data_IF_680466814104
#
_entry.id   IF_680466814104
#
_cell.length_a   1.000
_cell.length_b   1.000
_cell.length_c   1.000
_cell.angle_alpha   90.00
_cell.angle_beta   90.00
_cell.angle_gamma   90.00
#
_symmetry.space_group_name_H-M   'P 1'
#
loop_
_entity.id
_entity.type
_entity.pdbx_description
1 polymer ?
#
# COMPACT_ATOMS: atom_id res chain seq x y z
N UNK A 1 -30.55 48.05 -21.17
CA UNK A 1 -29.80 46.25 -22.14
C UNK A 1 -29.52 45.07 -21.56
N UNK A 2 -29.95 44.26 -22.49
CA UNK A 2 -30.49 42.82 -22.49
C UNK A 2 -29.57 41.61 -21.45
N UNK A 3 -29.83 41.26 -20.71
CA UNK A 3 -29.37 39.91 -20.50
C UNK A 3 -28.93 38.58 -22.35
N UNK A 4 -27.89 38.34 -21.80
CA UNK A 4 -27.17 37.39 -23.07
C UNK A 4 -27.96 36.20 -23.13
N UNK A 5 -27.82 35.26 -23.71
CA UNK A 5 -28.25 33.80 -23.65
C UNK A 5 -27.46 32.49 -23.04
N UNK A 6 -27.87 31.31 -22.28
CA UNK A 6 -26.93 30.42 -22.29
C UNK A 6 -26.54 29.46 -23.42
N UNK A 7 -25.92 29.18 -23.91
CA UNK A 7 -25.34 27.85 -24.68
C UNK A 7 -25.69 26.70 -24.56
N UNK A 8 -26.48 26.00 -25.15
CA UNK A 8 -27.10 24.63 -24.58
C UNK A 8 -25.62 23.50 -25.30
N UNK A 9 -25.09 23.29 -24.96
CA UNK A 9 -24.09 21.82 -25.17
C UNK A 9 -25.07 20.89 -26.09
N UNK A 10 -25.04 20.74 -27.25
CA UNK A 10 -24.73 19.81 -27.80
C UNK A 10 -24.38 18.70 -27.63
N UNK A 11 -25.56 17.47 -27.80
CA UNK A 11 -24.85 15.77 -27.41
C UNK A 11 -24.53 15.34 -28.76
N UNK A 12 -23.15 14.22 -28.49
CA UNK A 12 -22.44 13.78 -28.88
C UNK A 12 -23.39 12.78 -30.26
N UNK A 13 -23.62 12.45 -31.25
CA UNK A 13 -24.37 11.70 -32.21
C UNK A 13 -24.32 10.52 -32.15
N UNK A 14 -22.69 9.80 -31.44
CA UNK A 14 -22.37 8.60 -31.24
C UNK A 14 -22.95 7.47 -30.12
N UNK A 15 -23.58 8.77 -29.26
CA UNK A 15 -24.26 7.73 -28.00
C UNK A 15 -25.25 7.66 -28.23
N UNK A 16 -26.10 8.12 -29.10
CA UNK A 16 -27.49 7.52 -29.31
C UNK A 16 -27.59 5.96 -30.35
N UNK A 17 -26.60 5.63 -30.95
CA UNK A 17 -26.51 4.58 -31.45
C UNK A 17 -26.43 3.21 -30.90
N UNK A 18 -25.63 3.57 -29.75
CA UNK A 18 -25.34 2.67 -28.69
C UNK A 18 -26.44 1.65 -28.11
N UNK A 19 -27.08 3.16 -27.43
CA UNK A 19 -28.39 2.86 -26.51
C UNK A 19 -29.37 2.19 -27.12
N UNK A 20 -29.81 2.65 -28.43
CA UNK A 20 -30.88 2.02 -29.14
C UNK A 20 -30.26 0.27 -29.70
N UNK A 21 -29.21 0.21 -29.84
CA UNK A 21 -29.16 -1.41 -30.37
C UNK A 21 -29.55 -2.14 -28.99
N UNK A 22 -28.54 -1.85 -27.85
CA UNK A 22 -29.26 -2.34 -26.50
C UNK A 22 -29.97 -2.81 -25.83
N UNK A 23 -30.93 -2.21 -25.89
CA UNK A 23 -33.12 -2.11 -25.77
C UNK A 23 -33.34 -2.63 -26.67
N UNK A 24 -32.88 -2.42 -28.25
CA UNK A 24 -33.92 -3.71 -29.16
C UNK A 24 -33.27 -5.23 -28.97
N UNK A 25 -32.29 -4.84 -28.50
CA UNK A 25 -31.98 -7.02 -28.37
C UNK A 25 -32.63 -7.18 -27.56
N UNK A 26 -32.49 -6.73 -26.26
CA UNK A 26 -32.99 -7.03 -24.72
C UNK A 26 -34.59 -7.11 -25.08
N UNK A 27 -35.50 -6.38 -25.80
CA UNK A 27 -36.81 -6.49 -25.90
C UNK A 27 -36.72 -7.47 -26.78
N UNK A 28 -36.64 -7.81 -28.17
CA UNK A 28 -36.38 -8.92 -28.57
C UNK A 28 -36.23 -10.12 -28.14
N UNK A 29 -35.41 -10.56 -27.33
CA UNK A 29 -35.29 -11.70 -26.57
C UNK A 29 -36.07 -12.38 -25.84
N UNK A 30 -36.66 -10.84 -24.87
CA UNK A 30 -38.07 -11.15 -24.15
C UNK A 30 -39.34 -11.83 -24.60
N UNK A 31 -39.22 -10.79 -25.81
CA UNK A 31 -40.51 -11.18 -26.22
C UNK A 31 -40.47 -12.80 -27.10
N UNK A 32 -39.29 -12.85 -27.48
CA UNK A 32 -39.46 -14.01 -27.82
C UNK A 32 -39.20 -15.61 -27.53
N UNK A 33 -38.98 -15.30 -26.04
CA UNK A 33 -38.95 -16.29 -24.88
C UNK A 33 -40.90 -16.37 -23.87
N UNK A 34 -41.19 -15.23 -24.31
CA UNK A 34 -42.30 -14.99 -24.03
C UNK A 34 -43.67 -15.95 -25.02
N UNK A 35 -42.87 -15.82 -25.92
CA UNK A 35 -44.09 -16.82 -27.29
C UNK A 35 -43.83 -17.95 -27.47
N UNK A 36 -42.80 -18.64 -26.69
CA UNK A 36 -42.09 -19.69 -27.32
C UNK A 36 -43.06 -20.14 -25.70
N UNK A 37 -43.15 -19.36 -24.45
CA UNK A 37 -43.73 -20.22 -23.54
C UNK A 37 -45.28 -20.01 -23.51
N UNK A 38 -45.94 -19.51 -24.58
CA UNK A 38 -47.30 -19.54 -24.80
C UNK A 38 -47.58 -20.51 -25.69
N UNK A 39 -46.62 -21.34 -26.61
CA UNK A 39 -46.55 -21.97 -27.57
C UNK A 39 -46.39 -23.56 -26.82
N UNK A 40 -45.84 -23.72 -26.61
CA UNK A 40 -46.03 -24.88 -25.93
C UNK A 40 -46.10 -25.50 -24.55
N UNK A 41 -46.81 -24.58 -24.19
CA UNK A 41 -47.66 -25.52 -22.61
C UNK A 41 -46.91 -26.00 -21.79
N UNK A 42 -45.61 -25.92 -21.29
CA UNK A 42 -45.09 -26.51 -20.55
C UNK A 42 -43.91 -25.56 -19.98
N UNK A 43 -43.33 -25.47 -18.26
CA UNK A 43 -42.24 -25.12 -17.56
C UNK A 43 -41.03 -25.67 -17.72
N UNK A 44 -40.28 -25.22 -19.17
CA UNK A 44 -39.08 -26.11 -19.56
C UNK A 44 -38.20 -24.73 -18.72
N UNK A 45 -37.92 -25.33 -17.72
CA UNK A 45 -36.61 -23.97 -17.23
C UNK A 45 -35.52 -24.60 -17.96
N UNK A 46 -34.74 -24.10 -18.50
CA UNK A 46 -33.22 -24.05 -19.48
C UNK A 46 -32.51 -24.67 -18.16
N UNK A 47 -32.18 -25.63 -17.97
CA UNK A 47 -30.62 -26.11 -17.18
C UNK A 47 -29.26 -25.20 -18.27
N UNK A 48 -29.09 -24.01 -18.06
CA UNK A 48 -27.90 -23.65 -18.42
C UNK A 48 -26.54 -24.16 -17.91
N UNK A 49 -26.44 -25.19 -19.45
CA UNK A 49 -25.00 -25.68 -18.72
C UNK A 49 -24.16 -25.11 -18.99
N UNK A 50 -23.45 -24.47 -17.69
CA UNK A 50 -22.27 -23.80 -18.12
C UNK A 50 -20.80 -24.78 -18.33
N UNK A 51 -20.22 -24.26 -19.22
CA UNK A 51 -19.09 -25.39 -19.62
C UNK A 51 -18.25 -25.36 -18.22
N UNK A 52 -18.29 -26.49 -17.23
CA UNK A 52 -17.04 -26.66 -16.26
C UNK A 52 -15.71 -26.16 -15.77
N UNK A 53 -14.91 -25.65 -17.40
CA UNK A 53 -14.59 -24.90 -17.65
C UNK A 53 -14.25 -23.38 -17.69
N UNK A 54 -15.21 -22.75 -17.80
CA UNK A 54 -16.22 -21.47 -17.13
C UNK A 54 -16.09 -21.19 -15.94
N UNK A 55 -16.85 -22.57 -14.85
CA UNK A 55 -16.94 -22.24 -13.34
C UNK A 55 -15.72 -22.33 -12.84
N UNK A 56 -14.85 -22.89 -13.44
CA UNK A 56 -13.48 -22.97 -13.09
C UNK A 56 -12.08 -22.14 -13.10
N UNK A 57 -13.15 -21.00 -14.42
CA UNK A 57 -12.12 -19.49 -14.28
C UNK A 57 -12.95 -18.37 -13.38
N UNK A 58 -14.49 -18.85 -13.18
CA UNK A 58 -15.19 -18.11 -11.67
C UNK A 58 -14.59 -19.20 -10.26
N UNK A 59 -13.16 -19.32 -10.21
CA UNK A 59 -12.70 -19.57 -9.24
C UNK A 59 -13.01 -18.17 -8.14
N UNK A 60 -13.69 -18.26 -7.08
CA UNK A 60 -14.24 -18.26 -5.77
C UNK A 60 -12.70 -17.52 -5.15
N UNK A 61 -12.15 -16.26 -5.91
CA UNK A 61 -11.41 -15.46 -4.97
C UNK A 61 -11.84 -15.49 -3.84
N UNK A 62 -11.99 -16.04 -2.14
CA UNK A 62 -12.39 -15.78 -1.13
C UNK A 62 -12.14 -14.56 -0.62
N UNK A 63 -13.00 -13.92 -0.14
CA UNK A 63 -12.49 -12.60 0.80
C UNK A 63 -11.43 -13.64 1.66
N UNK A 64 -10.55 -12.21 1.86
CA UNK A 64 -9.25 -12.83 3.01
C UNK A 64 -9.75 -11.82 3.94
N UNK A 65 -10.93 -11.07 3.82
CA UNK A 65 -11.78 -10.58 5.49
C UNK A 65 -12.53 -11.75 5.96
N UNK A 66 -11.35 -11.71 7.50
CA UNK A 66 -11.74 -12.34 8.56
C UNK A 66 -13.15 -12.92 8.44
N UNK A 67 -13.93 -13.83 8.85
CA UNK A 67 -15.40 -14.55 9.14
C UNK A 67 -15.87 -13.38 10.06
N UNK A 68 -17.40 -13.26 9.86
CA UNK A 68 -17.89 -12.42 10.94
C UNK A 68 -17.79 -13.44 12.63
N UNK A 69 -16.78 -13.47 13.56
CA UNK A 69 -16.75 -14.13 14.69
C UNK A 69 -15.39 -14.23 15.23
N UNK A 70 -14.18 -13.92 14.44
CA UNK A 70 -13.24 -13.61 15.08
C UNK A 70 -12.40 -12.49 15.26
N UNK A 71 -12.11 -12.38 16.46
CA UNK A 71 -12.06 -11.44 17.27
C UNK A 71 -10.54 -10.43 16.30
N UNK A 72 -10.70 -9.36 15.50
CA UNK A 72 -9.66 -8.58 15.14
C UNK A 72 -8.80 -8.45 16.08
N UNK A 73 -7.26 -9.11 15.53
CA UNK A 73 -6.09 -8.81 15.98
C UNK A 73 -5.82 -7.53 16.25
N UNK A 74 -6.02 -7.05 15.45
CA UNK A 74 -5.70 -5.33 15.79
C UNK A 74 -6.44 -4.38 16.59
N UNK A 75 -7.55 -5.35 17.90
CA UNK A 75 -8.12 -5.12 18.58
C UNK A 75 -7.58 -5.01 19.86
N UNK A 76 -6.71 -6.05 20.04
CA UNK A 76 -5.53 -6.67 21.12
C UNK A 76 -4.48 -5.76 20.85
N UNK A 77 -3.98 -5.48 19.54
CA UNK A 77 -2.68 -5.15 19.63
C UNK A 77 -3.48 -3.06 19.97
N UNK A 78 -4.00 -2.25 19.23
CA UNK A 78 -4.58 -1.27 19.92
C UNK A 78 -4.54 -0.99 21.40
N UNK A 79 -5.35 -1.81 21.86
CA UNK A 79 -4.93 -2.21 23.47
C UNK A 79 -3.86 -1.93 24.16
N UNK A 80 -2.59 -2.70 23.16
CA UNK A 80 -1.00 -3.23 23.92
C UNK A 80 -0.57 -1.55 23.80
N UNK A 81 -0.89 -1.29 22.62
CA UNK A 81 -0.37 0.40 22.46
C UNK A 81 -0.55 1.23 22.82
N UNK A 82 -2.24 1.51 23.62
CA UNK A 82 -2.64 2.11 23.78
C UNK A 82 -1.94 4.00 24.47
N UNK A 83 -0.99 3.32 25.37
CA UNK A 83 0.00 4.18 26.18
C UNK A 83 0.88 4.60 25.24
N UNK A 84 1.04 4.78 23.89
CA UNK A 84 1.77 5.41 23.15
C UNK A 84 1.33 6.86 22.58
N UNK A 85 1.96 7.24 22.26
CA UNK A 85 1.92 8.82 21.86
C UNK A 85 1.31 8.80 20.23
N UNK A 86 0.22 9.44 19.43
CA UNK A 86 -0.85 9.11 18.51
C UNK A 86 -0.52 10.84 18.11
N UNK A 87 -0.09 11.79 18.99
CA UNK A 87 -0.23 13.05 18.42
C UNK A 87 1.72 13.54 17.96
N UNK A 88 2.72 12.25 17.85
CA UNK A 88 3.84 12.14 17.31
C UNK A 88 4.21 10.97 16.30
N UNK A 89 5.47 11.05 16.16
CA UNK A 89 5.59 9.90 14.90
C UNK A 89 7.25 9.37 15.49
N UNK A 90 7.59 7.84 14.81
CA UNK A 90 8.89 8.05 15.27
C UNK A 90 9.48 7.63 13.85
N UNK A 91 10.63 7.56 13.52
CA UNK A 91 11.46 7.57 11.70
C UNK A 91 12.08 6.45 12.48
N UNK A 92 11.66 4.96 11.75
CA UNK A 92 12.77 3.80 11.44
C UNK A 92 13.54 3.66 10.21
N UNK A 93 14.62 4.21 10.06
CA UNK A 93 15.34 4.28 8.85
C UNK A 93 16.07 2.70 8.63
N UNK A 94 16.23 2.12 7.70
CA UNK A 94 17.24 1.20 7.29
C UNK A 94 18.35 1.66 6.47
N UNK A 95 19.48 1.32 7.05
CA UNK A 95 20.79 1.59 5.97
C UNK A 95 21.91 0.53 6.06
N UNK A 96 22.46 0.47 5.29
CA UNK A 96 23.20 -1.03 4.24
C UNK A 96 24.30 -0.26 3.44
N UNK A 97 25.57 -0.11 3.89
CA UNK A 97 26.74 0.10 2.89
C UNK A 97 26.59 1.73 2.64
N UNK A 98 25.90 3.05 3.06
CA UNK A 98 25.15 4.68 2.34
C UNK A 98 25.54 5.25 3.12
N UNK A 99 26.94 5.24 3.62
CA UNK A 99 26.84 6.86 5.06
C UNK A 99 26.43 7.81 4.15
N UNK A 100 26.78 7.89 3.21
CA UNK A 100 26.39 9.73 2.29
C UNK A 100 25.09 10.09 2.20
N UNK A 101 24.30 8.82 1.89
CA UNK A 101 22.77 9.46 1.79
C UNK A 101 22.14 9.10 2.97
N UNK A 102 22.62 8.39 3.82
CA UNK A 102 22.47 8.32 5.55
C UNK A 102 22.39 9.87 5.72
N UNK A 103 23.84 10.15 5.82
CA UNK A 103 24.01 11.20 6.36
C UNK A 103 23.16 12.41 5.97
N UNK A 104 23.15 12.63 4.88
CA UNK A 104 22.24 13.27 4.20
C UNK A 104 20.93 13.56 4.42
N UNK A 105 20.13 12.17 4.23
CA UNK A 105 18.48 12.36 4.86
C UNK A 105 18.48 12.40 6.26
N UNK A 106 19.37 12.09 6.85
CA UNK A 106 19.34 12.60 8.41
C UNK A 106 19.42 14.11 9.03
N UNK A 107 19.98 14.83 8.09
CA UNK A 107 20.91 16.37 8.05
C UNK A 107 19.43 16.96 7.57
N UNK A 108 18.50 16.15 6.50
CA UNK A 108 17.23 17.17 5.65
C UNK A 108 16.44 16.88 7.06
N UNK A 109 16.12 15.87 6.89
CA UNK A 109 15.30 15.68 8.75
C UNK A 109 15.55 16.43 9.83
N UNK A 110 16.74 16.60 9.69
CA UNK A 110 16.87 17.52 11.47
C UNK A 110 17.00 18.99 11.13
N UNK A 111 17.11 19.46 10.06
CA UNK A 111 17.62 20.42 9.97
C UNK A 111 16.67 21.49 10.77
N UNK A 112 17.22 22.40 11.92
CA UNK A 112 16.60 23.16 12.39
C UNK A 112 16.34 24.28 12.04
N UNK A 113 16.06 24.60 10.43
CA UNK A 113 15.39 25.71 9.90
C UNK A 113 14.45 25.24 9.38
N UNK A 114 13.87 24.09 9.42
CA UNK A 114 12.50 23.56 8.80
C UNK A 114 12.35 22.37 9.92
N UNK A 115 12.28 22.57 11.17
CA UNK A 115 11.37 21.58 11.98
C UNK A 115 10.48 20.97 11.81
N UNK A 116 10.28 19.43 11.83
CA UNK A 116 8.73 18.72 12.01
C UNK A 116 8.52 18.62 13.01
N UNK A 117 7.37 19.25 13.89
CA UNK A 117 7.01 19.63 14.89
C UNK A 117 6.69 18.23 15.59
N UNK A 118 5.92 16.95 15.13
CA UNK A 118 5.66 15.78 15.54
C UNK A 118 6.67 15.02 15.39
N UNK A 119 8.20 14.54 15.11
CA UNK A 119 8.99 13.68 15.10
C UNK A 119 9.81 14.02 16.30
N UNK A 120 9.67 12.44 17.22
CA UNK A 120 9.37 12.18 18.16
C UNK A 120 11.28 11.94 18.74
N UNK A 121 11.57 10.96 17.64
CA UNK A 121 12.73 10.55 17.34
C UNK A 121 13.28 9.64 16.19
N UNK A 122 14.02 9.76 15.52
CA UNK A 122 14.68 9.05 14.15
C UNK A 122 15.62 7.53 15.02
N UNK A 123 15.15 6.63 14.44
CA UNK A 123 16.11 5.24 14.65
C UNK A 123 16.84 4.92 13.46
N UNK A 124 18.17 4.66 13.46
CA UNK A 124 18.76 4.44 12.42
C UNK A 124 18.86 3.03 12.80
N UNK A 125 18.40 2.06 11.66
CA UNK A 125 18.32 0.56 11.67
C UNK A 125 19.29 -0.08 10.87
N UNK A 126 20.59 -0.50 11.60
CA UNK A 126 21.50 -0.53 10.88
C UNK A 126 21.85 -1.92 10.58
N UNK A 127 21.85 -2.48 9.34
CA UNK A 127 22.58 -3.77 9.10
C UNK A 127 23.92 -4.11 8.17
N UNK A 128 24.85 -2.92 8.74
CA UNK A 128 26.17 -2.98 8.22
C UNK A 128 27.11 -4.14 9.75
N UNK A 129 26.88 -5.27 9.87
CA UNK A 129 27.30 -6.32 10.83
C UNK A 129 28.89 -6.03 10.79
N UNK A 130 29.41 -5.63 9.76
CA UNK A 130 30.53 -5.42 9.91
C UNK A 130 31.33 -4.51 10.55
N UNK A 131 30.71 -3.60 10.85
CA UNK A 131 31.02 -1.93 11.43
C UNK A 131 29.98 -1.67 12.65
N UNK A 132 30.56 -1.17 13.75
CA UNK A 132 29.98 -0.66 14.86
C UNK A 132 28.84 0.52 14.26
N UNK A 133 28.00 0.90 14.89
CA UNK A 133 26.94 2.03 14.77
C UNK A 133 27.66 3.50 15.51
N UNK A 134 27.44 3.95 14.97
CA UNK A 134 27.75 5.54 15.59
C UNK A 134 26.97 5.40 17.01
N UNK A 135 27.36 5.97 17.95
CA UNK A 135 26.86 6.47 18.58
C UNK A 135 25.56 7.01 18.46
N UNK A 136 24.34 6.98 19.55
CA UNK A 136 23.29 7.95 19.87
C UNK A 136 23.74 9.30 20.01
N UNK A 137 22.93 10.31 19.71
CA UNK A 137 23.00 11.40 19.76
C UNK A 137 21.13 12.68 19.64
N UNK A 138 21.42 14.00 20.49
CA UNK A 138 20.54 14.31 19.98
C UNK A 138 21.05 15.76 19.01
N UNK A 139 20.07 15.02 17.86
CA UNK A 139 20.57 15.85 16.51
C UNK A 139 20.56 17.59 17.23
N UNK A 140 21.22 18.42 16.36
CA UNK A 140 21.10 20.20 16.47
C UNK A 140 19.47 20.46 16.39
N UNK A 141 18.33 20.05 15.84
CA UNK A 141 16.91 20.42 16.00
C UNK A 141 16.66 19.71 17.42
N UNK A 142 16.97 19.10 17.99
CA UNK A 142 16.88 18.28 19.51
C UNK A 142 16.02 16.80 19.34
N UNK A 143 16.30 16.26 18.15
CA UNK A 143 15.59 15.10 17.85
C UNK A 143 16.59 14.03 18.04
N UNK A 144 16.65 12.96 19.12
CA UNK A 144 17.08 12.21 18.98
C UNK A 144 17.31 11.11 18.34
N UNK A 145 18.34 10.66 17.93
CA UNK A 145 19.15 9.85 17.25
C UNK A 145 19.65 8.84 17.33
N UNK A 146 18.96 7.48 17.57
CA UNK A 146 19.30 6.46 18.10
C UNK A 146 19.75 5.55 16.67
N UNK A 147 20.69 4.80 17.16
CA UNK A 147 21.23 3.68 15.95
C UNK A 147 21.23 2.33 16.69
N UNK A 148 19.93 0.92 15.86
CA UNK A 148 19.69 0.22 16.46
C UNK A 148 20.71 -1.05 15.88
N UNK A 149 21.64 -1.51 16.29
CA UNK A 149 22.22 -2.96 15.22
C UNK A 149 20.94 -3.83 15.39
N UNK A 150 21.11 -4.47 14.17
CA UNK A 150 20.38 -5.53 13.23
C UNK A 150 20.72 -6.66 13.92
N UNK A 151 20.44 -7.67 14.41
CA UNK A 151 20.71 -9.04 14.34
C UNK A 151 21.02 -9.84 13.34
N UNK A 152 20.71 -9.43 11.89
CA UNK A 152 21.21 -10.05 10.27
C UNK A 152 21.13 -8.49 9.56
N UNK A 153 21.71 -9.14 8.59
CA UNK A 153 21.17 -7.98 7.60
C UNK A 153 20.10 -8.80 6.81
N UNK A 154 18.92 -8.23 7.01
CA UNK A 154 17.48 -8.24 6.33
C UNK A 154 16.96 -7.30 6.30
N UNK A 155 15.90 -7.42 5.17
CA UNK A 155 15.34 -6.33 4.76
C UNK A 155 13.96 -6.09 6.05
N UNK A 156 13.58 -7.37 6.52
CA UNK A 156 12.58 -7.28 7.88
C UNK A 156 12.85 -6.38 9.10
N UNK A 157 14.31 -5.70 8.98
CA UNK A 157 14.92 -5.22 10.35
C UNK A 157 14.26 -3.94 10.82
N UNK A 158 13.81 -2.77 9.70
CA UNK A 158 13.26 -1.90 9.99
C UNK A 158 11.45 -2.22 10.28
N UNK A 159 11.10 -3.37 9.96
CA UNK A 159 9.74 -3.75 10.65
C UNK A 159 9.45 -4.05 11.75
N UNK A 160 10.67 -4.54 12.61
CA UNK A 160 10.12 -5.02 13.96
C UNK A 160 9.97 -3.75 14.85
N UNK A 161 9.36 -4.05 15.58
CA UNK A 161 8.47 -3.31 16.95
C UNK A 161 10.27 -2.73 17.91
N UNK A 162 10.51 -1.60 17.92
CA UNK A 162 11.12 -1.18 18.46
C UNK A 162 10.18 -1.56 20.31
N UNK A 163 11.01 -1.78 21.51
CA UNK A 163 10.20 -2.05 22.54
C UNK A 163 10.84 -0.57 23.10
N UNK A 164 11.41 0.54 22.73
CA UNK A 164 11.57 1.63 23.08
C UNK A 164 10.69 2.87 22.28
N UNK A 165 10.27 2.11 21.36
CA UNK A 165 9.27 3.51 20.51
C UNK A 165 8.66 4.38 21.49
N UNK A 166 7.78 5.04 21.55
CA UNK A 166 7.17 6.01 22.22
C UNK A 166 6.04 6.39 21.33
N UNK A 167 5.65 6.14 20.52
CA UNK A 167 5.05 6.85 19.19
C UNK A 167 3.79 5.23 18.39
N UNK A 168 2.53 5.49 18.72
CA UNK A 168 1.73 4.72 17.39
C UNK A 168 2.14 4.57 16.00
N UNK A 169 2.33 6.08 15.57
CA UNK A 169 2.76 6.15 14.24
C UNK A 169 4.29 6.04 13.99
N UNK A 170 5.09 4.81 13.02
CA UNK A 170 5.89 4.34 12.58
C UNK A 170 6.35 5.44 10.96
N UNK A 171 7.10 6.23 10.84
CA UNK A 171 7.50 6.21 9.64
C UNK A 171 8.37 5.15 8.77
N UNK A 172 8.49 4.17 8.15
CA UNK A 172 9.47 3.51 7.71
C UNK A 172 10.16 4.11 6.53
N UNK A 173 11.56 4.31 6.64
CA UNK A 173 11.92 4.92 4.96
C UNK A 173 13.31 4.15 5.06
N UNK A 174 14.14 4.01 3.79
CA UNK A 174 15.02 3.83 3.62
C UNK A 174 16.35 5.35 3.74
N UNK A 175 17.36 5.13 3.20
CA UNK A 175 18.26 5.41 3.64
C UNK A 175 18.30 6.93 2.86
N UNK A 176 17.85 6.66 1.08
CA UNK A 176 18.10 7.79 0.26
C UNK A 176 16.64 8.25 0.02
N UNK A 177 15.94 8.34 0.72
CA UNK A 177 14.72 8.80 0.35
C UNK A 177 13.88 9.46 1.71
N UNK A 178 13.31 10.67 1.08
CA UNK A 178 12.57 11.82 2.29
C UNK A 178 11.79 12.55 1.60
N UNK A 179 10.31 13.09 2.32
CA UNK A 179 9.58 14.01 2.16
C UNK A 179 10.14 15.37 2.75
N UNK A 180 10.04 16.38 1.83
CA UNK A 180 10.51 17.66 2.92
C UNK A 180 9.63 17.92 3.94
N UNK A 181 10.70 18.66 5.18
CA UNK A 181 10.08 18.40 6.32
C UNK A 181 8.25 19.17 6.36
N UNK A 182 7.39 20.08 5.78
CA UNK A 182 7.06 20.39 5.98
C UNK A 182 5.79 19.72 5.66
N UNK A 183 6.31 18.72 4.62
CA UNK A 183 5.01 17.78 3.79
C UNK A 183 5.30 16.49 4.76
N UNK A 184 6.38 16.19 5.31
CA UNK A 184 6.39 15.35 6.30
C UNK A 184 5.47 15.45 6.98
N UNK A 185 5.69 16.87 7.75
CA UNK A 185 3.99 16.92 8.75
C UNK A 185 2.70 16.63 8.27
N UNK A 186 2.30 17.11 7.12
CA UNK A 186 1.42 17.00 6.30
C UNK A 186 0.84 15.98 6.22
N UNK A 187 1.86 15.06 6.04
CA UNK A 187 1.66 13.41 5.70
C UNK A 187 0.76 12.71 6.87
N UNK A 188 2.46 13.05 7.89
CA UNK A 188 1.96 12.37 9.54
C UNK A 188 0.42 12.77 9.91
N UNK A 189 0.09 14.31 9.60
CA UNK A 189 -1.22 14.65 9.80
C UNK A 189 -2.57 14.21 9.31
N UNK A 190 -2.34 13.79 8.01
CA UNK A 190 -3.23 12.66 7.28
C UNK A 190 -3.49 11.95 7.79
N UNK A 191 -2.22 10.71 7.79
CA UNK A 191 -2.33 9.89 8.45
C UNK A 191 -3.24 9.37 9.41
N UNK A 192 -2.32 10.64 10.35
CA UNK A 192 -2.93 10.29 12.42
C UNK A 192 -4.61 10.70 12.26
N UNK A 193 -4.97 11.13 11.29
CA UNK A 193 -6.91 12.23 11.10
C UNK A 193 -7.26 10.92 10.15
N UNK A 194 -6.65 10.31 9.09
CA UNK A 194 -7.78 9.75 8.26
C UNK A 194 -7.65 8.12 7.88
N UNK A 195 -6.35 7.78 8.65
CA UNK A 195 -5.49 6.58 7.94
C UNK A 195 -4.84 5.97 8.32
N UNK A 196 -4.48 5.84 9.71
CA UNK A 196 -4.63 5.14 11.29
C UNK A 196 -4.21 3.28 10.60
N UNK A 197 -5.60 2.85 10.22
CA UNK A 197 -5.48 1.43 9.78
C UNK A 197 -5.18 1.24 8.01
N UNK A 198 -4.45 2.39 7.96
CA UNK A 198 -3.76 1.60 6.55
C UNK A 198 -2.43 2.25 6.48
N UNK A 199 -1.16 1.63 5.51
CA UNK A 199 -0.03 2.11 5.11
C UNK A 199 -0.29 3.05 4.11
N UNK A 200 0.41 4.08 4.68
CA UNK A 200 0.28 5.58 4.15
C UNK A 200 1.34 6.07 3.68
N UNK A 201 1.90 6.33 2.14
CA UNK A 201 3.23 6.77 1.71
C UNK A 201 2.89 7.59 0.02
N UNK A 202 4.84 7.77 -0.43
CA UNK A 202 4.89 8.33 -1.54
C UNK A 202 4.38 7.37 -2.71
N UNK A 203 4.88 6.12 -2.78
CA UNK A 203 5.52 5.38 -3.89
C UNK A 203 4.15 4.07 -4.22
N UNK A 204 2.89 4.03 -4.81
CA UNK A 204 2.17 3.44 -5.25
C UNK A 204 2.26 2.35 -5.95
N UNK A 205 2.32 1.38 -5.90
CA UNK A 205 2.64 0.10 -6.62
C UNK A 205 0.95 -1.14 -6.97
N UNK A 206 1.14 -1.71 -7.86
CA UNK A 206 -0.10 -2.17 -8.52
C UNK A 206 0.46 -3.73 -8.56
N UNK A 207 -0.98 -4.85 -8.17
CA UNK A 207 -0.90 -6.54 -8.49
C UNK A 207 -1.95 -6.37 -9.34
N UNK A 208 -1.41 -6.35 -10.85
CA UNK A 208 -2.50 -6.94 -11.87
C UNK A 208 -2.12 -8.48 -11.94
N UNK A 209 -3.97 -9.00 -12.03
CA UNK A 209 -3.61 -10.43 -12.49
C UNK A 209 -3.87 -10.19 -14.46
N UNK A 210 -2.70 -10.97 -15.26
CA UNK A 210 -2.65 -11.24 -16.46
C UNK A 210 -2.03 -12.76 -16.28
N UNK A 211 -2.71 -13.27 -17.24
CA UNK A 211 -2.66 -14.88 -18.11
C UNK A 211 -2.56 -16.09 -16.73
N UNK A 212 -3.27 -15.18 -15.51
CA UNK A 212 -3.31 -16.05 -14.35
C UNK A 212 -2.46 -16.15 -13.77
N UNK A 213 -1.52 -15.22 -13.61
CA UNK A 213 -0.82 -15.07 -12.92
C UNK A 213 -0.66 -13.38 -12.32
N UNK A 214 -0.39 -13.11 -10.88
CA UNK A 214 -0.43 -11.95 -10.31
C UNK A 214 1.15 -11.22 -10.89
N UNK A 215 0.87 -10.00 -11.21
CA UNK A 215 2.18 -9.23 -11.81
C UNK A 215 2.31 -7.89 -10.91
N UNK A 216 3.76 -7.79 -10.88
CA UNK A 216 4.10 -6.22 -9.80
C UNK A 216 4.01 -5.10 -11.32
N UNK A 217 3.29 -4.05 -10.84
CA UNK A 217 3.19 -3.11 -11.99
C UNK A 217 3.34 -1.63 -11.07
N UNK A 218 3.96 -0.65 -12.27
CA UNK A 218 3.88 0.70 -11.56
C UNK A 218 2.78 1.44 -11.89
N UNK A 219 1.63 0.89 -12.17
CA UNK A 219 0.34 1.17 -11.81
C UNK A 219 -0.28 2.11 -13.01
N UNK A 220 0.23 1.79 -14.04
CA UNK A 220 -0.36 2.41 -15.69
C UNK A 220 -0.62 1.47 -16.49
N UNK A 221 -2.42 1.83 -16.19
CA UNK A 221 -3.32 1.21 -17.26
C UNK A 221 -3.71 1.84 -18.30
N UNK A 222 -3.72 1.26 -19.75
CA UNK A 222 -3.94 1.75 -21.01
C UNK A 222 -4.88 2.81 -21.13
N UNK A 223 -5.52 2.76 -20.13
CA UNK A 223 -7.21 3.05 -19.91
C UNK A 223 -6.69 4.88 -19.27
N UNK A 224 -5.76 4.94 -18.67
CA UNK A 224 -5.60 6.21 -18.03
C UNK A 224 -6.06 6.28 -16.49
N UNK A 225 -6.76 4.80 -16.13
CA UNK A 225 -7.05 5.40 -14.66
C UNK A 225 -6.06 3.98 -14.18
N UNK A 226 -5.54 4.84 -12.95
CA UNK A 226 -4.18 4.78 -12.15
C UNK A 226 -5.00 3.88 -10.67
N UNK A 227 -5.11 2.93 -10.24
CA UNK A 227 -5.57 2.40 -9.34
C UNK A 227 -4.04 1.68 -8.54
N UNK A 228 -4.09 1.50 -7.69
CA UNK A 228 -3.03 0.53 -6.50
C UNK A 228 -3.41 0.40 -5.47
N UNK A 229 -2.59 -0.83 -5.22
CA UNK A 229 -2.97 -1.87 -3.94
C UNK A 229 -2.22 -1.98 -3.04
N UNK A 230 -0.65 -1.49 -3.17
CA UNK A 230 0.22 -0.86 -2.51
C UNK A 230 0.90 -0.15 -2.17
N UNK A 231 1.97 0.31 -1.19
CA UNK A 231 2.82 1.18 -1.01
C UNK A 231 3.83 0.83 -0.49
N UNK A 232 4.98 1.17 -1.00
CA UNK A 232 6.18 0.82 -0.55
C UNK A 232 6.42 1.50 0.46
N UNK A 233 7.08 0.52 1.34
CA UNK A 233 7.42 0.92 2.64
C UNK A 233 9.26 1.78 2.77
N UNK A 234 9.91 2.03 1.78
CA UNK A 234 10.54 2.99 1.65
C UNK A 234 10.52 4.55 1.76
N UNK A 235 9.21 4.97 1.88
CA UNK A 235 8.67 6.09 2.72
C UNK A 235 6.87 5.95 2.91
N UNK A 236 6.86 5.07 3.72
CA UNK A 236 5.81 4.72 4.56
C UNK A 236 5.26 5.14 5.92
N UNK A 237 4.47 5.66 6.38
CA UNK A 237 3.78 5.43 7.52
C UNK A 237 3.09 4.35 7.59
N UNK A 238 3.20 3.48 9.14
CA UNK A 238 2.53 2.54 9.10
C UNK A 238 2.04 2.43 10.84
N UNK A 239 0.93 1.82 10.97
CA UNK A 239 0.71 1.61 12.45
C UNK A 239 1.88 0.75 13.19
N UNK A 240 2.38 1.01 14.33
CA UNK A 240 3.13 -0.20 15.45
C UNK A 240 2.39 -1.83 15.48
N UNK A 241 0.74 -2.00 15.21
CA UNK A 241 0.43 -2.57 15.48
C UNK A 241 0.78 -3.96 14.27
N UNK A 242 0.76 -2.72 12.97
CA UNK A 242 0.83 -3.40 11.68
C UNK A 242 2.45 -4.61 11.60
N UNK A 243 3.51 -3.60 12.40
CA UNK A 243 4.90 -3.89 12.93
C UNK A 243 4.92 -5.22 13.83
N UNK A 244 3.93 -5.50 14.96
CA UNK A 244 3.87 -5.99 16.11
C UNK A 244 3.08 -7.36 15.40
N UNK A 245 2.21 -7.53 14.45
CA UNK A 245 1.59 -8.92 13.78
C UNK A 245 2.67 -9.21 12.93
N UNK A 246 3.17 -8.42 12.31
CA UNK A 246 4.22 -8.55 10.92
C UNK A 246 5.42 -9.15 11.83
N UNK A 247 5.80 -8.87 13.40
CA UNK A 247 6.91 -9.82 13.91
C UNK A 247 6.29 -10.89 14.63
N UNK A 248 5.05 -10.77 14.66
CA UNK A 248 4.47 -12.05 15.66
C UNK A 248 5.07 -13.65 15.07
N UNK A 249 4.55 -14.76 15.74
CA UNK A 249 3.93 -15.87 15.49
C UNK A 249 3.16 -16.59 15.24
N UNK A 250 2.27 -15.38 14.62
CA UNK A 250 1.02 -15.86 13.62
C UNK A 250 1.59 -16.77 12.55
N UNK A 251 0.88 -17.78 12.08
CA UNK A 251 1.69 -18.56 11.07
C UNK A 251 2.32 -18.20 9.11
N UNK A 252 1.31 -16.94 8.68
CA UNK A 252 1.27 -16.61 7.81
C UNK A 252 2.33 -15.35 7.84
N UNK A 253 2.33 -14.55 9.37
CA UNK A 253 3.60 -13.67 9.69
C UNK A 253 5.03 -14.25 9.37
N UNK A 254 5.16 -15.22 9.93
CA UNK A 254 6.46 -16.38 10.24
C UNK A 254 6.57 -16.41 8.42
N UNK A 255 6.04 -17.18 7.88
CA UNK A 255 6.38 -17.79 6.52
C UNK A 255 6.80 -16.61 5.40
N UNK A 256 5.58 -15.22 5.58
CA UNK A 256 6.17 -14.11 4.86
C UNK A 256 8.18 -13.69 5.19
N UNK A 257 7.96 -13.69 6.69
CA UNK A 257 9.37 -13.21 6.65
C UNK A 257 10.37 -13.50 6.41
N UNK A 258 10.21 -15.07 6.36
CA UNK A 258 11.15 -16.22 6.26
C UNK A 258 11.25 -15.85 4.77
N UNK A 259 9.92 -16.03 3.84
CA UNK A 259 10.18 -15.51 2.18
C UNK A 259 11.50 -14.64 1.68
N UNK A 260 10.96 -13.30 2.53
CA UNK A 260 11.99 -12.37 2.39
C UNK A 260 13.18 -12.25 2.97
N UNK A 261 13.60 -13.05 3.96
CA UNK A 261 14.93 -13.29 4.36
C UNK A 261 15.65 -14.32 3.23
N UNK A 262 15.14 -15.04 2.78
CA UNK A 262 15.24 -15.95 1.32
C UNK A 262 15.75 -15.22 0.34
N UNK A 263 14.57 -14.54 -0.03
CA UNK A 263 14.49 -14.05 -1.67
C UNK A 263 15.36 -12.07 -1.58
N UNK A 264 15.72 -11.99 0.13
CA UNK A 264 16.10 -10.84 0.11
C UNK A 264 15.33 -9.21 -0.77
N UNK A 265 14.27 -9.61 -0.43
CA UNK A 265 13.53 -8.90 -1.57
C UNK A 265 11.47 -8.35 -0.54
N UNK A 266 10.50 -8.08 -1.06
CA UNK A 266 8.98 -8.30 -1.18
C UNK A 266 9.11 -7.86 0.74
N UNK A 267 9.61 -7.29 1.31
CA UNK A 267 8.93 -6.63 2.76
C UNK A 267 8.01 -5.99 2.65
N UNK A 268 7.93 -4.89 1.60
CA UNK A 268 6.84 -3.43 1.37
C UNK A 268 5.63 -4.75 0.83
N UNK A 269 5.91 -6.02 0.00
CA UNK A 269 4.47 -6.69 -0.06
C UNK A 269 4.10 -6.80 0.57
N UNK A 270 4.89 -7.96 1.47
CA UNK A 270 5.02 -8.35 2.44
C UNK A 270 3.78 -8.13 3.61
N UNK A 271 4.29 -6.72 3.81
CA UNK A 271 3.39 -5.69 4.89
C UNK A 271 2.24 -4.89 4.28
N UNK A 272 2.20 -5.01 2.93
CA UNK A 272 0.65 -4.92 2.17
C UNK A 272 -0.82 -5.51 2.41
N UNK A 273 -0.13 -6.82 1.91
CA UNK A 273 -0.72 -7.81 1.91
C UNK A 273 -0.92 -8.47 3.55
N UNK A 274 -0.57 -8.27 5.03
CA UNK A 274 -0.14 -8.76 5.85
C UNK A 274 -1.82 -7.42 6.36
N UNK A 275 -1.36 -6.47 6.12
CA UNK A 275 -1.98 -4.25 6.59
C UNK A 275 -3.56 -4.81 5.80
N UNK A 276 -3.79 -5.51 4.24
CA UNK A 276 -4.89 -5.52 3.68
C UNK A 276 -5.45 -6.76 4.42
N UNK A 277 -4.86 -7.84 4.61
CA UNK A 277 -5.43 -9.09 5.38
C UNK A 277 -6.39 -8.64 6.66
N UNK A 278 -5.57 -7.92 7.08
CA UNK A 278 -5.73 -7.63 8.96
C UNK A 278 -7.09 -6.64 9.01
N UNK A 279 -7.19 -5.73 7.86
CA UNK A 279 -8.30 -4.49 7.81
C UNK A 279 -9.30 -4.71 6.78
N UNK A 280 -8.75 -5.54 5.76
CA UNK A 280 -10.19 -5.54 4.70
C UNK A 280 -9.77 -3.84 4.18
N UNK A 281 -9.02 -2.89 3.97
CA UNK A 281 -8.58 -1.52 3.19
C UNK A 281 -7.45 -1.97 2.77
N UNK A 282 -7.41 -1.35 1.64
CA UNK A 282 -6.50 -0.90 0.45
C UNK A 282 -5.01 0.34 1.17
N UNK A 283 -3.85 0.03 0.73
CA UNK A 283 -3.14 1.63 1.43
C UNK A 283 -3.69 3.28 0.74
N UNK A 284 -3.11 3.74 1.29
CA UNK A 284 -3.37 5.24 0.93
C UNK A 284 -2.15 6.32 0.52
N UNK A 285 -2.20 6.75 -1.04
CA UNK A 285 -1.26 7.40 -1.31
C UNK A 285 -1.10 8.79 -1.16
N UNK A 286 -0.03 9.35 -0.35
CA UNK A 286 -0.46 10.70 0.40
C UNK A 286 1.15 11.21 -0.68
N UNK A 287 1.16 12.39 -0.89
CA UNK A 287 1.78 13.34 -1.17
C UNK A 287 1.84 14.76 -0.89
N UNK A 288 3.23 15.70 -0.59
CA UNK A 288 3.31 16.58 -0.29
C UNK A 288 2.91 17.51 -1.47
N UNK A 289 3.47 18.81 -0.80
CA UNK A 289 3.43 20.16 -2.07
C UNK A 289 4.60 19.62 -3.15
N UNK A 290 5.92 20.02 -2.47
CA UNK A 290 6.96 19.28 -2.96
C UNK A 290 6.75 17.42 -3.52
N UNK A 291 7.68 17.15 -4.24
CA UNK A 291 8.26 16.06 -4.65
C UNK A 291 8.65 15.52 -3.32
N UNK A 292 8.94 14.34 -2.86
CA UNK A 292 9.24 13.68 -2.54
C UNK A 292 11.08 13.57 -2.91
N UNK A 293 12.10 13.24 -2.34
CA UNK A 293 13.61 13.55 -2.67
C UNK A 293 13.90 12.02 -2.74
N UNK A 294 14.90 11.72 -3.77
CA UNK A 294 15.03 10.44 -3.83
C UNK A 294 16.13 10.55 -4.58
N UNK A 295 17.80 10.39 -3.63
CA UNK A 295 19.24 10.51 -4.43
C UNK A 295 19.11 9.35 -5.50
N UNK A 296 18.47 8.19 -5.36
CA UNK A 296 18.76 7.45 -7.12
C UNK A 296 20.18 6.52 -6.76
N UNK A 297 20.76 6.25 -5.96
CA UNK A 297 21.88 5.88 -5.37
C UNK A 297 22.71 4.73 -6.86
N UNK A 298 24.07 4.78 -7.96
CA UNK A 298 24.16 3.88 -8.62
C UNK A 298 24.04 2.41 -8.58
N UNK A 299 23.83 1.92 -7.49
CA UNK A 299 23.96 0.83 -6.81
C UNK A 299 22.68 0.34 -6.11
N UNK A 300 22.35 -1.04 -6.47
CA UNK A 300 20.64 -1.09 -5.07
C UNK A 300 20.27 -2.27 -5.25
N UNK A 301 19.31 -2.81 -4.92
CA UNK A 301 18.84 -4.46 -4.87
C UNK A 301 17.88 -4.18 -6.06
N UNK A 302 16.98 -3.16 -6.28
CA UNK A 302 16.02 -2.52 -6.95
C UNK A 302 16.47 -2.74 -8.47
N UNK A 303 17.89 -2.17 -8.95
CA UNK A 303 18.87 -1.96 -10.11
C UNK A 303 19.26 -3.62 -10.45
N UNK A 304 18.82 -4.71 -10.04
CA UNK A 304 19.26 -6.02 -10.43
C UNK A 304 18.61 -6.33 -11.05
N UNK A 305 18.94 -7.41 -11.97
CA UNK A 305 18.41 -8.08 -13.35
C UNK A 305 17.37 -9.09 -12.44
N UNK A 306 16.10 -9.33 -12.65
CA UNK A 306 15.23 -10.36 -12.66
C UNK A 306 14.02 -9.27 -11.15
N UNK A 307 14.43 -7.94 -11.01
CA UNK A 307 14.20 -7.48 -9.76
C UNK A 307 12.47 -7.39 -10.14
N UNK A 308 11.91 -7.00 -10.87
CA UNK A 308 10.42 -7.19 -11.17
C UNK A 308 9.77 -8.48 -11.57
N UNK A 309 10.53 -9.13 -11.62
CA UNK A 309 10.21 -10.61 -11.89
C UNK A 309 10.07 -11.37 -9.99
N UNK A 310 11.14 -11.55 -9.82
CA UNK A 310 11.30 -11.56 -8.10
C UNK A 310 10.02 -10.85 -7.65
N UNK A 311 9.57 -9.67 -8.00
CA UNK A 311 8.43 -8.60 -6.68
C UNK A 311 6.98 -9.65 -7.37
N UNK A 312 7.08 -10.11 -8.66
CA UNK A 312 5.92 -10.62 -9.62
C UNK A 312 5.41 -11.71 -8.72
N UNK A 313 6.70 -12.64 -8.66
CA UNK A 313 6.73 -14.24 -7.62
C UNK A 313 6.03 -13.57 -6.51
N UNK A 314 6.86 -13.12 -5.78
CA UNK A 314 6.83 -12.63 -4.54
C UNK A 314 4.93 -12.57 -4.18
N UNK A 315 3.85 -12.18 -5.22
CA UNK A 315 2.74 -11.37 -5.16
C UNK A 315 2.22 -13.32 -5.61
N UNK A 316 2.46 -13.97 -6.10
CA UNK A 316 1.88 -15.11 -6.16
C UNK A 316 1.62 -16.28 -4.55
N UNK A 317 3.39 -15.88 -4.79
CA UNK A 317 3.75 -17.17 -3.33
C UNK A 317 3.13 -16.46 -2.30
N UNK A 318 2.80 -14.91 -2.04
CA UNK A 318 1.99 -15.16 -0.88
C UNK A 318 0.31 -15.26 -1.16
N UNK A 319 -0.14 -15.30 -2.18
CA UNK A 319 -1.58 -15.59 -2.09
C UNK A 319 -1.46 -17.24 -1.73
N UNK A 320 -0.87 -17.80 -2.41
CA UNK A 320 -0.55 -19.19 -1.40
C UNK A 320 -0.38 -19.07 0.00
N UNK A 321 0.43 -18.20 0.54
CA UNK A 321 1.04 -17.86 1.98
C UNK A 321 -0.29 -18.05 3.13
N UNK A 322 -1.31 -16.93 2.43
CA UNK A 322 -2.21 -16.43 3.04
C UNK A 322 -3.68 -16.81 2.74
N UNK A 323 -3.93 -17.93 0.94
CA UNK A 323 -4.79 -18.60 1.28
C UNK A 323 -5.81 -18.17 0.17
N UNK A 324 -5.65 -16.80 -0.01
CA UNK A 324 -6.29 -15.85 -0.85
C UNK A 324 -5.48 -14.64 -1.05
N UNK A 325 -5.97 -13.87 -1.85
CA UNK A 325 -5.62 -12.04 -2.77
C UNK A 325 -6.14 -11.17 -1.46
N UNK A 326 -5.57 -10.59 -0.29
CA UNK A 326 -5.67 -9.42 0.08
C UNK A 326 -5.82 -7.96 -0.22
N UNK A 327 -4.39 -7.94 -1.28
CA UNK A 327 -4.52 -6.71 -1.58
C UNK A 327 -5.81 -6.12 -1.81
N UNK A 328 -6.04 -5.05 -1.65
CA UNK A 328 -7.35 -3.97 -2.10
C UNK A 328 -6.69 -3.15 -3.24
N UNK A 329 -8.00 -2.87 -4.56
CA UNK A 329 -6.91 -1.52 -5.25
C UNK A 329 -7.84 -0.41 -4.37
N UNK A 330 -6.96 0.58 -4.58
CA UNK A 330 -7.77 2.10 -4.28
C UNK A 330 -6.95 2.95 -5.62
N UNK A 331 -7.68 3.75 -5.63
CA UNK A 331 -8.32 4.94 -6.55
C UNK A 331 -8.21 6.43 -5.90
N UNK A 332 -8.25 6.43 -4.43
CA UNK A 332 -8.10 7.60 -3.71
C UNK A 332 -6.91 8.19 -3.85
N UNK A 333 -6.06 9.24 -3.09
CA UNK A 333 -5.01 9.69 -2.62
C UNK A 333 -5.58 11.01 -2.07
N UNK A 334 -4.33 11.13 -1.09
CA UNK A 334 -4.35 12.92 -0.57
C UNK A 334 -2.76 13.14 -1.02
N UNK A 335 -3.51 14.40 -1.07
CA UNK A 335 -2.20 15.75 -1.46
C UNK A 335 -2.65 17.25 -0.64
N UNK A 336 -1.22 17.54 -0.23
CA UNK A 336 -1.32 18.78 0.55
C UNK A 336 -1.87 20.29 -0.57
N UNK A 337 -2.97 20.22 -0.11
CA UNK A 337 -3.68 21.40 0.31
C UNK A 337 -3.01 22.72 -0.81
N UNK A 338 -3.46 23.03 -1.52
CA UNK A 338 -3.28 24.63 -2.38
C UNK A 338 -3.83 24.88 -3.75
N UNK A 339 -4.56 25.29 -4.39
CA UNK A 339 -5.03 25.61 -5.98
C UNK A 339 -4.29 27.39 -5.58
N UNK A 340 -3.59 27.25 -6.61
CA UNK A 340 -3.49 28.93 -6.98
C UNK A 340 -4.29 28.99 -7.65
N UNK A 341 -5.39 29.43 -7.37
CA UNK A 341 -6.25 30.61 -8.51
C UNK A 341 -5.47 31.45 -9.21
#
# INVERSE_FOLDING_TARGET
MAPQPVSGGMLNPRNLKRVGIGAVIFFTTIIFITILTRIFGGTVAPEVHFPQKFLSSIGQHQSCVSREGDQNPLTALDAKYAHLSDDKFTIAMQTYKRPKELQATIKALTDRKKPIPSLEELVVVWNNLEEEPPKDYVSKSGVPIRYRMSARNSLNEKLIPDPAYKTKAILLTDDDVYYEPDDLEFVFQSWRKFAQYRLVGALPRCSEMRDGEWKYEFCTNKSGQKHYSMILTNLCFSHIAFLDHYSSDAPEAVKIRDYVDEHFNCEDIALNYLASSLTGWGPLEANGFDRYRNMDPSEGISRKPGHLEARSQCLNDFVDIFGCQPLVDETSHIVRGLSVL
#
